data_IF_424743414851
#
_entry.id   IF_424743414851
#
_cell.length_a   1.000
_cell.length_b   1.000
_cell.length_c   1.000
_cell.angle_alpha   90.00
_cell.angle_beta   90.00
_cell.angle_gamma   90.00
#
_symmetry.space_group_name_H-M   'P 1'
#
loop_
_entity.id
_entity.type
_entity.pdbx_description
1 polymer ?
#
# COMPACT_ATOMS: atom_id res chain seq x y z
N UNK A 1 10.62 17.11 15.81
CA UNK A 1 10.76 17.32 14.85
C UNK A 1 9.56 18.06 13.63
N UNK A 2 9.42 18.79 13.07
CA UNK A 2 8.58 19.79 12.55
C UNK A 2 7.62 19.14 11.28
N UNK A 3 8.09 18.68 10.35
CA UNK A 3 7.03 17.62 9.75
C UNK A 3 7.72 16.23 9.61
N UNK A 4 6.80 15.78 9.05
CA UNK A 4 6.70 14.17 9.15
C UNK A 4 6.40 13.77 7.99
N UNK A 5 7.05 12.28 7.33
CA UNK A 5 6.33 12.10 6.33
C UNK A 5 5.62 10.32 6.35
N UNK A 6 4.56 10.22 6.41
CA UNK A 6 3.77 9.59 6.15
C UNK A 6 3.94 8.34 4.90
N UNK A 7 4.52 7.01 5.11
CA UNK A 7 4.31 5.72 3.78
C UNK A 7 3.12 5.12 3.87
N UNK A 8 2.74 5.15 2.95
CA UNK A 8 2.17 3.85 2.47
C UNK A 8 3.26 2.68 2.16
N UNK A 9 2.90 1.33 2.20
CA UNK A 9 4.15 0.04 2.22
C UNK A 9 4.52 -0.24 0.96
N UNK A 10 3.28 -0.93 0.35
CA UNK A 10 2.49 -1.48 -0.72
C UNK A 10 3.06 -0.79 -1.99
N UNK A 11 4.23 -0.64 -3.04
CA UNK A 11 4.56 0.11 -4.08
C UNK A 11 4.68 1.23 -4.03
N UNK A 12 5.22 1.51 -2.73
CA UNK A 12 5.84 2.51 -2.13
C UNK A 12 7.67 2.10 -1.39
N UNK A 13 7.65 1.47 -0.43
CA UNK A 13 8.51 0.61 0.42
C UNK A 13 8.98 -0.78 -0.11
N UNK A 14 8.26 -1.55 -0.24
CA UNK A 14 7.96 -2.85 -0.96
C UNK A 14 7.37 -2.99 -2.24
N UNK A 15 8.24 -3.87 -3.16
CA UNK A 15 7.69 -4.26 -4.34
C UNK A 15 6.80 -5.63 -3.75
N UNK A 16 5.34 -5.40 -4.63
CA UNK A 16 4.74 -6.38 -4.27
C UNK A 16 4.21 -7.36 -5.42
N UNK A 17 4.58 -7.22 -6.32
CA UNK A 17 4.13 -7.60 -7.38
C UNK A 17 4.02 -9.32 -7.44
N UNK A 18 5.27 -9.79 -6.65
CA UNK A 18 5.62 -11.22 -6.77
C UNK A 18 4.31 -11.64 -5.22
N UNK A 19 4.22 -10.99 -4.51
CA UNK A 19 3.26 -11.13 -3.45
C UNK A 19 2.34 -11.27 -3.27
N UNK A 20 1.44 -10.11 -2.70
CA UNK A 20 -0.02 -9.92 -2.96
C UNK A 20 -0.70 -10.26 -4.10
N UNK A 21 -0.02 -9.37 -4.97
CA UNK A 21 -0.89 -9.56 -6.17
C UNK A 21 -0.66 -11.04 -7.00
N UNK A 22 0.47 -12.04 -6.60
CA UNK A 22 0.43 -12.73 -7.14
C UNK A 22 -0.59 -14.14 -6.23
N UNK A 23 -0.77 -13.43 -5.31
CA UNK A 23 -1.68 -13.95 -4.17
C UNK A 23 -2.93 -13.70 -4.73
N UNK A 24 -3.14 -12.65 -4.82
CA UNK A 24 -4.91 -12.60 -5.81
C UNK A 24 -5.25 -13.22 -7.37
N UNK A 25 -3.67 -13.13 -7.73
CA UNK A 25 -4.09 -14.43 -8.94
C UNK A 25 -4.72 -15.89 -8.67
N UNK A 26 -3.59 -16.07 -7.41
CA UNK A 26 -3.75 -17.75 -7.16
C UNK A 26 -4.60 -17.78 -6.38
N UNK A 27 -5.32 -17.40 -5.78
CA UNK A 27 -6.06 -17.20 -5.03
C UNK A 27 -7.46 -17.10 -5.86
N UNK A 28 -7.98 -16.26 -6.38
CA UNK A 28 -8.81 -16.31 -7.81
C UNK A 28 -9.07 -17.76 -8.89
N UNK A 29 -7.72 -17.87 -9.08
CA UNK A 29 -7.36 -19.13 -9.88
C UNK A 29 -7.89 -20.56 -9.02
N UNK A 30 -7.39 -20.57 -7.99
CA UNK A 30 -8.27 -21.55 -7.06
C UNK A 30 -9.70 -21.59 -6.86
N UNK A 31 -10.47 -20.96 -6.71
CA UNK A 31 -11.86 -21.05 -6.88
C UNK A 31 -12.42 -21.04 -7.78
N UNK A 32 -11.62 -20.52 -8.75
CA UNK A 32 -12.50 -20.23 -10.46
C UNK A 32 -12.30 -21.19 -11.02
N UNK A 33 -10.80 -21.85 -11.27
CA UNK A 33 -10.32 -22.45 -12.55
C UNK A 33 -9.85 -21.11 -13.56
N UNK A 34 -9.79 -20.24 -13.10
CA UNK A 34 -9.45 -19.06 -14.38
C UNK A 34 -8.27 -18.15 -13.88
N UNK A 35 -7.79 -17.31 -14.60
CA UNK A 35 -6.60 -16.41 -14.64
C UNK A 35 -7.13 -14.97 -14.73
N UNK A 36 -6.71 -14.21 -13.51
CA UNK A 36 -6.82 -12.53 -13.67
C UNK A 36 -6.15 -12.25 -14.13
N UNK A 37 -5.65 -11.25 -15.08
CA UNK A 37 -4.37 -10.46 -15.36
C UNK A 37 -4.00 -9.57 -14.37
N UNK A 38 -2.22 -8.92 -14.37
CA UNK A 38 -2.43 -8.39 -13.32
C UNK A 38 -2.80 -6.55 -13.36
N UNK A 39 -2.86 -6.26 -15.27
CA UNK A 39 -3.71 -5.47 -15.65
C UNK A 39 -5.32 -5.37 -15.52
N UNK A 40 -6.13 -6.63 -14.80
CA UNK A 40 -7.12 -6.10 -14.55
C UNK A 40 -7.06 -5.99 -13.67
N UNK A 41 -6.18 -6.53 -12.66
CA UNK A 41 -6.60 -6.22 -11.14
C UNK A 41 -5.82 -4.52 -10.68
N UNK A 42 -5.04 -4.38 -11.97
CA UNK A 42 -4.62 -2.71 -11.62
C UNK A 42 -6.01 -1.72 -12.26
N UNK A 43 -6.83 -1.94 -13.14
CA UNK A 43 -8.12 -1.49 -13.37
C UNK A 43 -9.33 -1.74 -11.77
N UNK A 44 -9.10 -2.19 -11.26
CA UNK A 44 -9.92 -2.73 -9.99
C UNK A 44 -10.12 -1.63 -9.30
N UNK A 45 -7.65 -1.62 -9.03
CA UNK A 45 -7.39 -0.70 -8.17
C UNK A 45 -7.81 0.96 -9.01
N UNK A 46 -7.83 1.11 -9.58
CA UNK A 46 -7.82 2.71 -10.12
C UNK A 46 -9.19 2.95 -10.09
N UNK A 47 -10.34 2.52 -9.82
CA UNK A 47 -11.34 2.37 -9.73
C UNK A 47 -11.77 3.19 -8.34
N UNK A 48 -10.49 2.71 -7.41
CA UNK A 48 -10.51 2.65 -5.94
C UNK A 48 -11.70 1.95 -4.99
N UNK A 49 -11.57 2.04 -3.62
CA UNK A 49 -12.26 1.27 -3.08
C UNK A 49 -11.94 0.22 -2.91
N UNK A 50 -10.65 -0.52 -3.49
CA UNK A 50 -9.97 -2.32 -3.53
C UNK A 50 -8.98 -2.36 -2.71
N UNK A 51 -8.49 -1.57 -1.78
CA UNK A 51 -7.15 -1.58 -1.28
C UNK A 51 -7.02 -2.93 -0.49
N UNK A 52 -8.40 -3.44 -0.11
CA UNK A 52 -8.35 -4.82 0.41
C UNK A 52 -8.35 -5.71 -0.27
N UNK A 53 -6.95 -6.31 -0.89
CA UNK A 53 -6.82 -7.69 -1.56
C UNK A 53 -7.81 -9.07 -1.52
N UNK A 54 -8.11 -9.17 0.19
CA UNK A 54 -9.08 -9.96 0.07
C UNK A 54 -10.67 -9.93 -0.34
N UNK A 55 -10.82 -8.85 0.06
CA UNK A 55 -12.16 -8.18 -0.74
C UNK A 55 -11.99 -8.06 -2.11
N UNK A 56 -10.71 -7.63 -3.16
CA UNK A 56 -10.48 -7.29 -4.50
C UNK A 56 -10.48 -8.95 -5.04
N UNK A 57 -10.34 -10.00 -4.02
CA UNK A 57 -9.84 -11.49 -4.97
C UNK A 57 -11.30 -12.17 -5.01
N UNK A 58 -12.64 -11.72 -3.47
CA UNK A 58 -13.41 -12.47 -3.72
C UNK A 58 -14.45 -11.93 -4.74
N UNK A 59 -14.17 -10.27 -5.17
CA UNK A 59 -15.30 -9.44 -5.98
C UNK A 59 -14.82 -10.36 -7.58
N UNK A 60 -13.13 -10.37 -7.51
CA UNK A 60 -12.83 -11.10 -9.07
C UNK A 60 -13.66 -12.16 -8.93
N UNK A 61 -13.41 -12.95 -8.15
CA UNK A 61 -13.85 -14.64 -7.94
C UNK A 61 -15.57 -14.28 -8.46
N UNK A 62 -16.16 -13.85 -7.85
CA UNK A 62 -18.09 -12.91 -8.32
C UNK A 62 -18.07 -12.68 -9.41
N UNK A 63 -17.39 -11.89 -10.15
CA UNK A 63 -17.04 -11.60 -11.38
C UNK A 63 -17.42 -12.73 -12.13
N UNK A 64 -16.29 -13.40 -11.60
CA UNK A 64 -16.14 -14.73 -12.82
C UNK A 64 -17.24 -15.97 -12.55
N UNK A 65 -18.74 -15.39 -12.06
CA UNK A 65 -19.42 -16.52 -11.38
C UNK A 65 -19.12 -17.01 -10.48
N UNK A 66 -18.40 -17.23 -9.37
CA UNK A 66 -17.91 -17.84 -8.35
C UNK A 66 -18.56 -16.85 -7.07
N UNK A 67 -19.46 -17.62 -6.22
CA UNK A 67 -19.61 -16.88 -4.85
C UNK A 67 -18.88 -17.58 -3.86
N UNK A 68 -17.86 -16.70 -2.90
CA UNK A 68 -17.45 -17.17 -1.86
C UNK A 68 -17.34 -16.66 -0.76
N UNK A 69 -17.12 -17.10 -0.06
CA UNK A 69 -17.58 -16.81 1.56
C UNK A 69 -16.31 -15.89 1.80
N UNK A 70 -16.22 -14.55 2.79
CA UNK A 70 -14.98 -13.74 2.44
C UNK A 70 -13.80 -14.41 3.74
N UNK A 71 -14.44 -15.30 4.72
CA UNK A 71 -13.65 -16.07 5.50
C UNK A 71 -12.56 -17.03 5.00
N UNK A 72 -13.23 -17.38 3.81
CA UNK A 72 -12.77 -18.58 3.00
C UNK A 72 -11.79 -18.04 2.49
N UNK A 73 -11.82 -16.73 1.58
CA UNK A 73 -10.97 -16.21 0.63
C UNK A 73 -9.79 -15.73 0.92
N UNK A 74 -10.15 -15.27 2.72
CA UNK A 74 -8.87 -14.83 3.44
C UNK A 74 -8.30 -15.98 3.92
N UNK A 75 -8.66 -17.03 4.48
CA UNK A 75 -7.71 -18.31 4.70
C UNK A 75 -6.94 -18.75 3.23
N UNK A 76 -7.54 -19.27 2.14
CA UNK A 76 -7.04 -19.50 0.76
C UNK A 76 -5.83 -18.12 0.97
N UNK A 77 -6.03 -16.94 0.77
CA UNK A 77 -5.16 -16.00 0.25
C UNK A 77 -3.64 -15.79 1.36
N UNK A 78 -4.00 -16.08 2.64
CA UNK A 78 -3.20 -16.24 3.33
C UNK A 78 -2.26 -17.55 3.44
N UNK A 79 -2.92 -18.77 2.72
CA UNK A 79 -2.38 -19.72 2.79
C UNK A 79 -1.60 -19.70 1.68
N UNK A 80 -1.12 -18.55 0.51
CA UNK A 80 -0.54 -18.48 -0.41
C UNK A 80 0.40 -17.28 0.08
N UNK A 81 0.04 -15.85 0.55
CA UNK A 81 0.63 -15.16 0.87
C UNK A 81 1.38 -15.46 1.89
N UNK A 82 1.40 -16.02 3.26
CA UNK A 82 2.42 -15.97 4.86
C UNK A 82 2.42 -17.60 4.18
N UNK A 83 2.45 -19.02 3.27
CA UNK A 83 2.38 -20.17 3.78
C UNK A 83 2.49 -20.86 4.93
N UNK A 84 3.03 -21.93 5.26
CA UNK A 84 2.76 -22.35 6.83
C UNK A 84 3.45 -21.43 7.61
N UNK A 85 4.86 -21.53 7.58
CA UNK A 85 6.15 -20.89 8.49
C UNK A 85 6.37 -19.28 8.01
N UNK A 86 5.53 -18.88 7.02
CA UNK A 86 6.23 -17.34 6.84
C UNK A 86 7.06 -17.45 5.27
N UNK A 87 7.17 -18.70 4.67
CA UNK A 87 7.44 -19.43 3.45
C UNK A 87 6.71 -19.11 2.35
N UNK A 88 5.47 -18.53 2.27
CA UNK A 88 4.80 -18.41 1.36
C UNK A 88 5.60 -16.91 0.61
N UNK A 89 4.78 -16.38 -0.45
CA UNK A 89 4.99 -15.32 -1.36
C UNK A 89 5.36 -14.17 -1.01
N UNK A 90 5.17 -13.81 0.77
CA UNK A 90 5.60 -12.83 1.14
C UNK A 90 7.01 -13.03 1.45
N UNK A 91 7.87 -14.22 0.72
CA UNK A 91 9.10 -14.09 0.69
C UNK A 91 9.84 -13.33 -0.81
N UNK A 92 8.77 -13.27 -1.35
CA UNK A 92 9.34 -12.57 -3.35
C UNK A 92 9.34 -10.99 -2.69
N UNK A 93 8.73 -11.14 -1.88
CA UNK A 93 8.92 -9.38 -1.57
C UNK A 93 9.78 -8.44 -1.97
N UNK A 94 10.36 -7.44 -2.53
CA UNK A 94 11.78 -6.61 -2.84
C UNK A 94 11.49 -5.36 -2.31
N UNK A 95 12.75 -4.72 -2.27
CA UNK A 95 12.78 -3.34 -0.87
C UNK A 95 13.01 -2.41 -1.91
N UNK A 96 12.28 -1.16 -2.14
CA UNK A 96 12.23 -0.05 -2.94
C UNK A 96 13.64 1.18 -2.67
N UNK A 97 13.39 0.69 -1.42
CA UNK A 97 14.35 2.49 -0.60
C UNK A 97 15.87 1.97 -0.83
N UNK A 98 16.58 2.88 -1.50
CA UNK A 98 18.18 2.38 -1.18
C UNK A 98 18.82 2.57 -0.34
N UNK A 99 19.58 1.84 0.36
CA UNK A 99 20.67 2.00 1.17
C UNK A 99 20.90 2.99 1.99
N UNK A 100 20.20 3.80 2.85
CA UNK A 100 20.42 4.71 4.02
C UNK A 100 19.20 5.80 3.31
N UNK A 101 19.00 6.03 2.60
CA UNK A 101 17.74 6.96 2.27
C UNK A 101 16.85 7.26 3.54
N UNK A 102 16.22 6.15 4.07
CA UNK A 102 15.00 6.15 5.33
C UNK A 102 15.84 6.65 6.31
N UNK A 103 17.31 6.48 6.90
CA UNK A 103 18.41 6.99 8.15
C UNK A 103 18.71 8.38 7.72
N UNK A 104 18.40 8.69 6.02
CA UNK A 104 18.71 10.23 5.81
C UNK A 104 17.64 10.93 5.97
N UNK A 105 16.23 10.68 5.56
CA UNK A 105 14.80 11.33 5.79
C UNK A 105 14.61 11.05 7.12
N UNK A 106 14.94 10.20 8.46
CA UNK A 106 14.66 9.80 9.65
C UNK A 106 15.67 10.75 10.64
N UNK A 107 16.76 11.63 9.84
CA UNK A 107 17.57 12.16 10.14
C UNK A 107 17.08 13.89 10.48
N UNK A 108 16.03 13.99 9.14
CA UNK A 108 15.45 15.35 8.97
C UNK A 108 14.10 15.39 9.35
N UNK A 109 13.55 14.02 9.15
CA UNK A 109 11.71 14.45 9.16
C UNK A 109 11.27 12.99 10.06
N UNK A 110 10.40 13.16 10.96
CA UNK A 110 9.75 11.83 11.47
C UNK A 110 9.12 11.09 10.36
N UNK A 111 9.09 9.53 11.09
CA UNK A 111 8.74 8.48 9.61
C UNK A 111 7.51 7.97 10.51
N UNK A 112 6.58 7.64 9.42
CA UNK A 112 5.14 7.42 10.30
C UNK A 112 4.83 6.28 8.98
N UNK A 113 3.89 5.14 9.11
CA UNK A 113 3.42 4.23 8.47
C UNK A 113 1.85 4.21 8.52
N UNK A 114 0.88 4.09 6.92
CA UNK A 114 -0.10 3.93 6.77
C UNK A 114 -0.38 2.98 5.79
N UNK A 115 -0.91 1.93 6.00
CA UNK A 115 -0.64 0.86 5.44
C UNK A 115 -2.22 -0.23 5.17
N UNK A 116 -2.52 -0.67 4.08
CA UNK A 116 -3.56 -1.34 4.34
C UNK A 116 -3.28 -3.01 4.75
N UNK A 117 -2.27 -3.13 5.07
CA UNK A 117 -1.90 -4.29 5.59
C UNK A 117 -2.18 -4.39 6.99
N UNK A 118 -2.40 -5.65 7.47
CA UNK A 118 -2.19 -6.31 9.33
C UNK A 118 -0.94 -5.65 9.62
N UNK A 119 -0.95 -5.68 11.02
CA UNK A 119 0.23 -5.10 11.76
C UNK A 119 0.93 -6.36 11.79
N UNK A 120 1.15 -7.75 11.81
CA UNK A 120 2.00 -8.81 11.92
C UNK A 120 2.40 -9.16 10.75
N UNK A 121 1.80 -8.40 9.32
CA UNK A 121 1.64 -8.73 7.84
C UNK A 121 3.05 -7.57 7.83
N UNK A 122 2.78 -6.29 8.16
CA UNK A 122 3.70 -5.22 8.31
C UNK A 122 4.96 -5.60 9.22
N UNK A 123 4.51 -5.94 10.20
CA UNK A 123 6.40 -6.50 11.06
C UNK A 123 7.20 -7.46 10.16
N UNK A 124 6.45 -8.46 8.99
CA UNK A 124 7.19 -8.94 8.63
C UNK A 124 8.41 -8.87 7.66
N UNK A 125 7.70 -7.75 6.72
CA UNK A 125 8.46 -7.09 6.12
C UNK A 125 9.76 -5.99 6.51
N UNK A 126 9.16 -5.32 7.23
CA UNK A 126 9.87 -4.30 8.66
C UNK A 126 11.29 -4.86 8.93
N UNK A 127 10.73 -5.94 9.63
CA UNK A 127 11.54 -6.96 10.18
C UNK A 127 12.78 -7.58 8.65
N UNK A 128 12.39 -7.54 8.18
CA UNK A 128 13.17 -8.18 6.97
C UNK A 128 14.17 -6.85 6.25
N UNK A 129 13.54 -5.84 5.72
CA UNK A 129 14.53 -4.93 4.96
C UNK A 129 14.76 -3.68 6.25
N UNK A 130 14.00 -3.25 7.28
CA UNK A 130 13.79 -2.13 7.31
C UNK A 130 14.15 -2.09 9.32
N UNK A 131 14.70 -3.30 9.77
CA UNK A 131 14.67 -3.48 11.38
C UNK A 131 15.85 -2.21 12.41
N UNK A 132 16.06 -1.42 11.60
CA UNK A 132 16.46 -0.49 12.54
C UNK A 132 15.80 1.03 12.34
N UNK A 133 15.03 1.07 11.29
CA UNK A 133 14.02 1.98 10.96
C UNK A 133 12.70 2.18 11.57
N UNK A 134 12.77 2.78 12.91
CA UNK A 134 11.64 3.41 13.41
C UNK A 134 10.59 4.62 13.05
N UNK A 135 9.30 3.73 12.90
CA UNK A 135 8.08 4.61 12.05
C UNK A 135 6.99 4.83 13.25
N UNK A 136 6.90 6.08 13.22
CA UNK A 136 5.97 6.85 14.98
C UNK A 136 5.40 7.48 14.36
N UNK A 137 3.86 7.59 14.19
CA UNK A 137 2.96 6.27 14.45
C UNK A 137 3.24 5.30 13.55
N UNK A 138 2.72 4.18 13.60
CA UNK A 138 2.73 2.97 12.32
C UNK A 138 1.17 2.50 12.84
N UNK A 139 0.19 2.85 11.91
CA UNK A 139 -0.84 2.49 10.99
C UNK A 139 -1.46 1.63 10.62
N UNK A 140 -1.82 0.66 10.73
CA UNK A 140 -2.38 -0.74 10.24
C UNK A 140 -4.33 -1.27 9.63
N UNK A 141 -3.93 -1.94 8.90
CA UNK A 141 -5.63 -2.53 8.51
C UNK A 141 -6.39 -2.89 10.09
N UNK A 142 -5.80 -3.22 11.16
CA UNK A 142 -6.43 -3.66 12.15
C UNK A 142 -6.44 -2.54 13.37
N UNK A 143 -5.72 -1.55 13.23
CA UNK A 143 -5.84 0.23 13.63
C UNK A 143 -6.87 1.07 13.06
N UNK A 144 -7.46 0.75 12.65
CA UNK A 144 -8.55 1.88 11.95
C UNK A 144 -10.04 0.98 11.53
N UNK A 145 -11.23 1.64 11.58
CA UNK A 145 -12.71 0.90 11.27
C UNK A 145 -12.92 1.10 10.14
N UNK A 146 -12.04 2.41 9.35
CA UNK A 146 -12.48 2.57 7.85
C UNK A 146 -11.30 2.57 7.18
N UNK A 147 -11.18 1.57 6.13
CA UNK A 147 -9.83 1.36 5.34
C UNK A 147 -10.16 2.53 4.27
N UNK A 148 -8.63 2.90 3.94
CA UNK A 148 -8.64 4.02 2.72
C UNK A 148 -9.77 3.70 1.52
N UNK A 149 -10.31 4.91 1.00
CA UNK A 149 -9.75 6.11 1.45
C UNK A 149 -10.48 6.70 2.16
N UNK A 150 -10.83 5.95 3.57
CA UNK A 150 -11.07 6.95 4.31
C UNK A 150 -10.40 7.21 4.92
N UNK A 151 -10.00 9.05 5.77
CA UNK A 151 -8.99 9.85 5.80
C UNK A 151 -8.29 9.26 7.61
N UNK A 152 -9.00 8.18 7.91
CA UNK A 152 -9.09 8.10 9.75
C UNK A 152 -7.67 7.64 9.96
N UNK A 153 -6.80 6.87 9.36
CA UNK A 153 -5.21 6.91 9.19
C UNK A 153 -4.91 8.24 9.88
N UNK A 154 -4.83 8.92 8.57
CA UNK A 154 -3.68 10.32 8.66
C UNK A 154 -4.28 10.99 9.65
N UNK A 155 -5.72 11.25 9.96
CA UNK A 155 -6.43 11.81 11.00
C UNK A 155 -5.45 11.72 12.33
N UNK A 156 -5.67 9.98 12.45
CA UNK A 156 -5.24 9.68 14.14
C UNK A 156 -3.52 9.87 13.53
N UNK A 157 -2.59 10.21 13.07
CA UNK A 157 -1.14 10.23 12.64
C UNK A 157 -1.23 11.71 13.32
N UNK A 158 -2.25 12.58 12.65
CA UNK A 158 -2.27 14.19 13.07
C UNK A 158 -2.82 14.52 14.33
N UNK A 159 -3.48 13.73 15.06
CA UNK A 159 -3.72 14.02 16.32
C UNK A 159 -2.89 13.75 17.62
N UNK A 160 -2.02 12.14 17.23
CA UNK A 160 -0.43 12.11 18.06
C UNK A 160 0.28 13.24 17.11
N UNK A 161 0.78 13.82 16.39
CA UNK A 161 1.70 14.68 15.80
C UNK A 161 1.07 15.99 15.59
N UNK A 162 0.35 16.82 16.50
CA UNK A 162 -0.90 18.21 16.13
C UNK A 162 0.22 19.71 15.73
N UNK A 163 1.75 19.26 16.21
CA UNK A 163 2.38 20.33 15.17
C UNK A 163 3.45 20.39 14.59
N UNK A 164 3.32 18.86 13.63
CA UNK A 164 3.75 18.75 12.54
C UNK A 164 3.18 18.65 11.16
N UNK A 165 3.84 19.41 10.10
CA UNK A 165 3.46 19.05 8.97
C UNK A 165 3.59 17.56 8.49
N UNK A 166 2.15 17.09 7.85
CA UNK A 166 2.51 15.72 7.38
C UNK A 166 2.77 16.09 5.88
N UNK A 167 3.32 15.30 5.25
CA UNK A 167 3.35 14.32 3.59
C UNK A 167 2.91 13.00 3.72
N UNK A 168 1.86 12.80 2.44
CA UNK A 168 1.83 11.75 2.43
C UNK A 168 2.41 10.70 1.37
N UNK A 169 2.87 9.72 0.81
CA UNK A 169 3.45 9.33 0.18
C UNK A 169 2.83 7.79 -0.20
N UNK A 170 2.25 7.13 -1.28
CA UNK A 170 1.38 6.44 -1.71
C UNK A 170 1.12 6.42 -3.02
N UNK A 171 0.97 5.44 -3.80
CA UNK A 171 0.80 4.53 -5.24
C UNK A 171 -0.58 4.35 -5.52
N UNK A 172 -1.41 4.40 -4.73
CA UNK A 172 -3.02 3.95 -5.36
C UNK A 172 -3.93 5.41 -5.37
N UNK A 173 -4.98 5.19 -6.48
CA UNK A 173 -6.13 6.77 -6.15
C UNK A 173 -6.39 6.63 -4.68
N UNK A 174 -6.47 5.52 -3.90
CA UNK A 174 -7.32 5.50 -2.70
C UNK A 174 -6.46 6.35 -1.22
N UNK A 175 -5.02 6.28 -1.84
CA UNK A 175 -3.92 7.07 -0.96
C UNK A 175 -4.53 8.37 -1.03
N UNK A 176 -4.25 8.78 -2.62
CA UNK A 176 -4.56 9.79 -3.29
C UNK A 176 -5.91 10.93 -2.40
N UNK A 177 -7.22 9.87 -2.25
CA UNK A 177 -7.83 10.51 -2.16
C UNK A 177 -8.02 10.41 -0.58
N UNK A 178 -7.71 9.73 0.14
CA UNK A 178 -7.49 9.73 1.63
C UNK A 178 -6.29 10.43 2.26
N UNK A 179 -5.28 11.12 1.27
CA UNK A 179 -4.89 12.41 1.60
C UNK A 179 -5.56 13.44 1.38
N UNK A 180 -6.42 13.77 0.28
CA UNK A 180 -7.21 14.96 -0.23
C UNK A 180 -8.25 15.02 0.81
N UNK A 181 -8.92 13.72 1.48
CA UNK A 181 -9.93 13.89 2.36
C UNK A 181 -9.22 14.70 3.90
N UNK A 182 -7.91 13.92 4.62
CA UNK A 182 -7.35 14.35 5.75
C UNK A 182 -6.73 15.87 5.31
N UNK A 183 -6.61 15.96 4.11
CA UNK A 183 -5.99 17.96 3.76
C UNK A 183 -4.43 17.22 4.27
N UNK A 184 -3.83 16.22 3.63
CA UNK A 184 -2.56 16.05 4.07
C UNK A 184 -1.77 16.00 2.70
N UNK A 185 -0.49 17.13 2.10
CA UNK A 185 -0.11 16.79 1.10
C UNK A 185 0.01 15.47 0.75
N UNK A 186 -0.39 14.95 -0.77
CA UNK A 186 -0.42 13.79 -1.46
C UNK A 186 1.35 14.29 -2.27
N UNK A 187 2.24 13.05 -2.19
CA UNK A 187 2.95 12.91 -3.45
C UNK A 187 3.20 11.33 -3.87
N UNK A 188 2.67 11.07 -5.25
CA UNK A 188 1.95 9.83 -5.61
C UNK A 188 3.29 8.93 -6.43
N UNK A 189 3.40 7.63 -6.21
CA UNK A 189 4.84 6.96 -6.49
C UNK A 189 3.74 6.44 -8.17
N UNK A 190 4.43 6.96 -9.46
CA UNK A 190 4.04 6.35 -10.83
C UNK A 190 4.98 5.73 -11.03
N UNK A 191 5.71 4.08 -11.26
CA UNK A 191 6.69 3.31 -11.28
C UNK A 191 6.50 3.86 -13.16
N UNK A 192 7.42 3.78 -14.22
CA UNK A 192 7.86 3.23 -15.82
C UNK A 192 6.88 2.11 -15.58
N UNK A 193 6.80 0.92 -14.72
CA UNK A 193 6.93 -0.40 -14.94
C UNK A 193 5.22 -0.36 -14.71
N UNK A 194 4.53 0.21 -14.63
CA UNK A 194 3.41 0.61 -14.40
C UNK A 194 2.26 0.19 -15.58
N UNK A 195 1.88 -0.64 -15.88
CA UNK A 195 1.12 -0.65 -17.39
C UNK A 195 -0.31 0.33 -17.60
N UNK A 196 -1.12 0.91 -16.51
CA UNK A 196 -1.71 1.99 -16.29
C UNK A 196 -0.52 3.25 -15.91
N UNK A 197 -0.13 3.53 -16.09
CA UNK A 197 0.77 5.03 -15.65
C UNK A 197 0.36 6.06 -15.86
N UNK A 198 -0.03 6.31 -17.36
CA UNK A 198 -0.65 7.39 -17.88
C UNK A 198 -2.08 7.97 -16.83
N UNK A 199 -3.08 6.69 -16.54
CA UNK A 199 -3.95 7.07 -16.22
C UNK A 199 -4.03 7.12 -14.65
N UNK A 200 -2.52 6.85 -14.16
CA UNK A 200 -2.28 6.33 -12.44
C UNK A 200 -2.53 8.24 -12.12
N UNK A 201 -1.10 8.72 -13.27
CA UNK A 201 -1.03 9.86 -13.40
C UNK A 201 -2.05 10.98 -13.06
N UNK A 202 -2.66 11.03 -14.17
CA UNK A 202 -3.89 11.63 -14.30
C UNK A 202 -4.88 11.73 -12.68
N UNK A 203 -5.18 10.19 -12.74
CA UNK A 203 -5.61 10.50 -11.23
C UNK A 203 -5.38 11.23 -10.19
N UNK A 204 -3.90 10.70 -9.95
CA UNK A 204 -3.06 11.68 -9.02
C UNK A 204 -3.63 13.06 -9.18
N UNK A 205 -3.02 13.43 -10.18
CA UNK A 205 -3.56 15.12 -10.89
C UNK A 205 -4.64 15.30 -10.38
N UNK A 206 -5.92 14.94 -10.44
CA UNK A 206 -7.02 15.11 -10.30
C UNK A 206 -7.61 15.40 -8.54
N UNK A 207 -6.89 14.36 -8.01
CA UNK A 207 -6.77 14.37 -6.38
C UNK A 207 -5.63 15.42 -5.89
N UNK A 208 -4.87 16.28 -6.70
CA UNK A 208 -4.25 17.52 -6.18
C UNK A 208 -3.28 16.63 -5.75
N UNK A 209 -1.79 15.71 -6.44
CA UNK A 209 -0.57 15.54 -5.99
C UNK A 209 0.24 16.77 -6.40
N UNK A 210 1.22 16.86 -5.50
CA UNK A 210 2.33 18.28 -5.23
C UNK A 210 2.75 17.32 -5.68
N UNK A 211 3.22 16.66 -6.00
CA UNK A 211 4.65 15.55 -6.48
C UNK A 211 3.94 14.39 -7.58
N UNK A 212 4.34 13.76 -8.47
CA UNK A 212 4.65 12.18 -8.92
C UNK A 212 5.79 12.02 -9.07
N UNK A 213 6.38 11.60 -8.53
CA UNK A 213 7.47 10.58 -8.40
C UNK A 213 7.17 9.13 -9.61
N UNK A 214 9.10 8.87 -10.19
CA UNK A 214 8.97 7.28 -10.57
C UNK A 214 8.89 6.40 -9.55
N UNK A 215 10.02 6.54 -8.31
CA UNK A 215 10.12 5.47 -7.47
C UNK A 215 10.30 6.31 -5.68
N UNK A 216 10.31 5.50 -5.12
CA UNK A 216 10.54 6.44 -3.32
C UNK A 216 11.90 7.27 -3.61
N UNK A 217 12.99 6.34 -4.12
CA UNK A 217 13.97 7.10 -4.07
C UNK A 217 14.61 8.57 -4.55
N UNK A 218 13.23 9.14 -5.13
CA UNK A 218 13.51 10.49 -5.99
C UNK A 218 12.89 11.40 -4.60
N UNK A 219 12.49 11.30 -3.93
CA UNK A 219 11.47 12.02 -2.25
C UNK A 219 12.01 13.24 -1.98
N UNK A 220 13.53 12.92 -2.21
CA UNK A 220 14.40 14.08 -0.95
C UNK A 220 14.40 15.41 -2.45
N UNK A 221 14.54 15.22 -3.64
CA UNK A 221 13.81 16.40 -4.14
C UNK A 221 12.48 16.81 -4.17
N UNK A 222 11.76 15.96 -3.82
CA UNK A 222 10.03 16.88 -3.73
C UNK A 222 9.66 17.33 -2.35
N UNK A 223 10.64 17.05 -1.34
CA UNK A 223 10.30 17.82 -0.02
C UNK A 223 11.18 19.01 0.23
#
# INVERSE_FOLDING_TARGET
>A
MDSVIVFDMDGVLAEVTESYRESIVQTVRFFTGKTVSRDAIQDYKNQGGWNNDWALSQKIAADFGMQIDYDTVVEKFNEYFLGENGNGLVTRESWFPQPGLLERLGARFGLSLFTGRLRYEADITLRRFAPCVKFDPMICADDVTAAKPAPEGLLTIQQRKPEAKLWYVGDTVDDARCARAAAVPFIGIAAHTHTKRDELIRLFQQENAVAILENINEIEGAL
#
